data_IF_156517861794
#
_entry.id   IF_156517861794
#
_cell.length_a   1.000
_cell.length_b   1.000
_cell.length_c   1.000
_cell.angle_alpha   90.00
_cell.angle_beta   90.00
_cell.angle_gamma   90.00
#
_symmetry.space_group_name_H-M   'P 1'
#
loop_
_entity.id
_entity.type
_entity.pdbx_description
1 polymer ?
#
# COMPACT_ATOMS: atom_id res chain seq x y z
N UNK A 1 63.57 39.23 -115.93
CA UNK A 1 62.40 40.06 -115.13
C UNK A 1 61.81 39.05 -114.43
N UNK A 2 61.22 37.73 -114.49
CA UNK A 2 60.40 37.31 -114.32
C UNK A 2 60.84 36.38 -113.04
N UNK A 3 62.34 35.45 -113.25
CA UNK A 3 62.46 34.63 -112.25
C UNK A 3 62.89 34.97 -110.74
N UNK A 4 63.01 36.79 -110.89
CA UNK A 4 63.29 37.09 -109.00
C UNK A 4 62.28 37.04 -108.77
N UNK A 5 60.57 37.48 -109.61
CA UNK A 5 59.36 37.39 -109.04
C UNK A 5 58.92 36.70 -107.88
N UNK A 6 59.14 35.46 -108.47
CA UNK A 6 58.40 33.97 -108.59
C UNK A 6 59.71 33.71 -106.35
N UNK A 7 60.45 34.08 -106.92
CA UNK A 7 61.22 34.00 -105.58
C UNK A 7 61.23 35.20 -104.18
N UNK A 8 60.13 36.01 -104.63
CA UNK A 8 59.90 36.87 -104.00
C UNK A 8 58.83 36.45 -102.99
N UNK A 9 58.12 35.81 -103.97
CA UNK A 9 56.53 35.41 -103.71
C UNK A 9 56.59 33.54 -102.50
N UNK A 10 57.63 33.83 -103.01
CA UNK A 10 57.54 31.98 -102.25
C UNK A 10 58.33 31.98 -100.59
N UNK A 11 59.30 33.15 -100.92
CA UNK A 11 59.93 33.94 -99.59
C UNK A 11 58.58 34.37 -98.51
N UNK A 12 58.11 35.36 -99.18
CA UNK A 12 57.05 35.98 -98.41
C UNK A 12 56.46 34.78 -97.80
N UNK A 13 55.65 34.26 -99.01
CA UNK A 13 54.51 32.58 -98.51
C UNK A 13 55.24 31.99 -97.29
N UNK A 14 56.49 31.76 -97.03
CA UNK A 14 57.14 31.34 -96.00
C UNK A 14 57.10 31.97 -94.99
N UNK A 15 57.51 33.28 -94.92
CA UNK A 15 57.66 34.09 -93.79
C UNK A 15 55.79 34.05 -93.18
N UNK A 16 55.02 33.93 -93.99
CA UNK A 16 53.84 33.97 -93.30
C UNK A 16 53.35 32.85 -92.97
N UNK A 17 53.75 31.78 -93.63
CA UNK A 17 53.39 30.26 -92.74
C UNK A 17 54.19 30.16 -91.25
N UNK A 18 55.58 30.51 -91.18
CA UNK A 18 56.01 30.81 -90.35
C UNK A 18 55.64 31.64 -88.75
N UNK A 19 55.31 32.86 -89.20
CA UNK A 19 54.41 33.96 -88.46
C UNK A 19 52.95 32.88 -87.84
N UNK A 20 52.40 32.54 -89.08
CA UNK A 20 51.13 32.14 -88.54
C UNK A 20 51.61 30.35 -87.57
N UNK A 21 52.48 30.03 -87.97
CA UNK A 21 53.00 28.97 -86.79
C UNK A 21 53.41 28.87 -85.56
N UNK A 22 54.05 30.32 -85.44
CA UNK A 22 54.34 30.82 -84.34
C UNK A 22 53.46 31.37 -83.59
N UNK A 23 52.41 31.64 -83.96
CA UNK A 23 51.27 32.54 -83.29
C UNK A 23 50.56 31.08 -83.11
N UNK A 24 50.31 29.75 -83.52
CA UNK A 24 49.57 28.71 -82.98
C UNK A 24 50.33 28.55 -81.93
N UNK A 25 51.70 27.96 -81.94
CA UNK A 25 52.39 27.58 -80.98
C UNK A 25 52.44 28.65 -79.31
N UNK A 26 51.74 30.27 -79.93
CA UNK A 26 52.10 30.99 -78.67
C UNK A 26 50.45 30.98 -78.13
N UNK A 27 49.65 30.21 -78.31
CA UNK A 27 48.41 30.15 -77.27
C UNK A 27 48.40 28.98 -76.24
N UNK A 28 49.59 28.04 -76.52
CA UNK A 28 49.77 27.40 -75.10
C UNK A 28 49.81 27.75 -73.40
N UNK A 29 49.44 29.26 -73.51
CA UNK A 29 49.06 29.56 -71.75
C UNK A 29 47.84 29.61 -71.36
N UNK A 30 46.36 29.56 -72.33
CA UNK A 30 45.43 29.34 -71.54
C UNK A 30 45.01 27.43 -71.06
N UNK A 31 46.07 27.38 -70.17
CA UNK A 31 45.05 25.86 -69.38
C UNK A 31 44.65 26.95 -68.49
N UNK A 32 43.76 26.69 -68.25
CA UNK A 32 42.48 27.36 -67.18
C UNK A 32 43.33 26.17 -65.75
N UNK A 33 43.71 27.33 -64.81
CA UNK A 33 44.22 26.46 -63.30
C UNK A 33 43.02 25.99 -62.78
N UNK A 34 43.46 24.57 -62.50
CA UNK A 34 42.49 23.58 -61.42
C UNK A 34 42.25 24.58 -60.29
N UNK A 35 41.10 24.11 -60.18
CA UNK A 35 40.98 24.86 -58.56
C UNK A 35 42.32 24.75 -58.15
N UNK A 36 42.62 25.44 -56.62
CA UNK A 36 43.96 25.07 -55.85
C UNK A 36 43.34 24.39 -54.86
N UNK A 37 43.45 23.12 -54.83
CA UNK A 37 43.27 21.91 -53.83
C UNK A 37 44.19 22.67 -53.14
N UNK A 38 44.55 23.26 -52.43
CA UNK A 38 45.64 23.45 -51.03
C UNK A 38 44.77 22.17 -49.92
N UNK A 39 45.74 21.11 -50.00
CA UNK A 39 45.35 19.95 -49.17
C UNK A 39 44.95 20.34 -47.43
N UNK A 40 45.84 21.59 -47.65
CA UNK A 40 45.62 22.52 -46.13
C UNK A 40 43.92 22.99 -46.37
N UNK A 41 43.93 23.45 -47.04
CA UNK A 41 42.28 24.33 -47.30
C UNK A 41 41.12 23.07 -47.59
N UNK A 42 41.79 22.26 -47.78
CA UNK A 42 40.97 20.50 -47.95
C UNK A 42 40.58 19.87 -46.09
N UNK A 43 41.52 20.53 -45.87
CA UNK A 43 41.32 19.46 -44.47
C UNK A 43 40.80 20.84 -43.20
N UNK A 44 40.83 22.19 -43.76
CA UNK A 44 40.19 22.80 -42.73
C UNK A 44 38.77 23.03 -43.02
N UNK A 45 38.35 22.67 -44.05
CA UNK A 45 36.85 22.55 -44.22
C UNK A 45 36.28 21.24 -43.97
N UNK A 46 37.49 20.58 -44.12
CA UNK A 46 36.68 18.72 -43.17
C UNK A 46 37.22 18.99 -41.55
N UNK A 47 38.09 19.88 -41.17
CA UNK A 47 38.17 19.92 -39.58
C UNK A 47 37.15 20.85 -39.47
N UNK A 48 36.43 21.69 -39.78
CA UNK A 48 35.41 22.51 -39.65
C UNK A 48 34.47 22.32 -39.49
N UNK A 49 33.53 21.28 -40.41
CA UNK A 49 32.95 19.95 -40.75
C UNK A 49 32.61 19.57 -39.41
N UNK A 50 33.65 18.70 -39.28
CA UNK A 50 33.67 17.64 -38.43
C UNK A 50 33.66 18.11 -36.76
N UNK A 51 34.09 19.35 -36.44
CA UNK A 51 34.16 19.92 -35.51
C UNK A 51 32.86 20.73 -35.04
N UNK A 52 32.26 21.20 -36.10
CA UNK A 52 30.61 21.15 -35.65
C UNK A 52 29.65 19.78 -35.44
N UNK A 53 29.76 18.79 -36.14
CA UNK A 53 29.22 17.60 -35.54
C UNK A 53 29.79 17.22 -34.17
N UNK A 54 31.02 17.15 -34.32
CA UNK A 54 31.43 17.15 -32.77
C UNK A 54 30.84 17.89 -31.49
N UNK A 55 30.98 19.08 -32.29
CA UNK A 55 30.02 20.12 -31.00
C UNK A 55 28.83 19.74 -30.29
N UNK A 56 27.39 19.54 -31.59
CA UNK A 56 26.13 18.46 -31.39
C UNK A 56 26.10 18.11 -30.55
N UNK A 57 27.32 17.25 -30.77
CA UNK A 57 27.43 15.35 -29.97
C UNK A 57 27.61 15.99 -28.46
N UNK A 58 28.78 17.12 -28.20
CA UNK A 58 29.08 17.41 -26.62
C UNK A 58 27.66 17.71 -26.39
N UNK A 59 26.95 18.83 -27.09
CA UNK A 59 26.01 19.64 -26.36
C UNK A 59 25.05 18.64 -26.02
N UNK A 60 24.45 17.60 -26.98
CA UNK A 60 24.16 15.93 -26.29
C UNK A 60 24.04 15.36 -24.86
N UNK A 61 25.53 15.37 -25.17
CA UNK A 61 25.55 14.72 -23.45
C UNK A 61 25.57 15.26 -22.68
N UNK A 62 25.92 16.81 -22.83
CA UNK A 62 25.84 17.43 -21.69
C UNK A 62 24.45 17.80 -21.48
N UNK A 63 24.00 17.99 -22.10
CA UNK A 63 22.11 17.66 -22.28
C UNK A 63 21.60 16.84 -21.33
N UNK A 64 21.99 15.42 -21.56
CA UNK A 64 21.61 14.09 -21.05
C UNK A 64 22.21 14.03 -20.14
N UNK A 65 23.57 14.78 -19.25
CA UNK A 65 23.93 14.75 -18.12
C UNK A 65 23.04 15.68 -16.93
N UNK A 66 22.68 17.02 -17.38
CA UNK A 66 21.65 17.67 -17.16
C UNK A 66 20.39 17.50 -16.78
N UNK A 67 19.89 16.49 -17.87
CA UNK A 67 18.58 15.71 -16.94
C UNK A 67 18.98 14.71 -16.31
N UNK A 68 19.90 14.17 -15.76
CA UNK A 68 20.14 13.16 -14.87
C UNK A 68 20.53 13.63 -13.73
N UNK A 69 21.00 14.90 -13.51
CA UNK A 69 21.69 15.29 -12.52
C UNK A 69 20.96 15.63 -11.41
N UNK A 70 19.72 15.97 -11.79
CA UNK A 70 18.09 16.12 -10.82
C UNK A 70 17.00 15.22 -10.44
N UNK A 71 17.48 14.03 -10.91
CA UNK A 71 16.19 13.39 -11.40
C UNK A 71 15.13 13.57 -12.91
N UNK A 72 14.85 12.54 -13.75
CA UNK A 72 13.95 12.63 -14.72
C UNK A 72 12.59 13.02 -14.49
N UNK A 73 12.27 14.26 -14.79
CA UNK A 73 10.79 14.63 -14.34
C UNK A 73 10.34 14.90 -15.95
N UNK A 74 9.26 13.27 -15.99
CA UNK A 74 8.26 13.17 -17.16
C UNK A 74 6.66 13.67 -16.87
N UNK A 75 6.34 14.83 -17.65
CA UNK A 75 5.18 15.14 -17.55
C UNK A 75 4.12 14.37 -17.98
N UNK A 76 3.59 13.13 -17.44
CA UNK A 76 2.68 12.56 -17.98
C UNK A 76 3.01 10.74 -17.70
N UNK A 77 2.22 9.67 -18.54
CA UNK A 77 2.56 8.38 -18.06
C UNK A 77 3.80 8.23 -18.53
N UNK A 78 4.69 7.49 -17.53
CA UNK A 78 6.30 6.87 -18.08
C UNK A 78 5.97 5.47 -18.39
N UNK A 79 6.21 4.94 -19.47
CA UNK A 79 6.83 3.97 -20.43
C UNK A 79 8.15 3.25 -20.35
N UNK A 80 8.03 2.57 -19.44
CA UNK A 80 9.01 1.98 -19.34
C UNK A 80 9.69 0.52 -20.38
N UNK A 81 10.28 0.59 -21.38
CA UNK A 81 10.84 -1.05 -21.69
C UNK A 81 11.71 -2.03 -21.00
N UNK A 82 11.57 -2.25 -20.04
CA UNK A 82 12.48 -3.12 -19.08
C UNK A 82 12.07 -3.43 -17.63
N UNK A 83 13.02 -3.83 -16.82
CA UNK A 83 12.60 -4.30 -15.20
C UNK A 83 12.70 -3.02 -14.20
N UNK A 84 11.47 -2.00 -14.32
CA UNK A 84 11.44 -1.38 -12.81
C UNK A 84 11.43 -2.33 -12.21
N UNK A 85 12.08 -2.12 -10.85
CA UNK A 85 12.07 -3.05 -9.46
C UNK A 85 10.72 -2.34 -8.76
N UNK A 86 9.95 -2.45 -9.04
CA UNK A 86 8.62 -1.97 -8.62
C UNK A 86 7.35 -2.61 -7.67
N UNK A 87 8.07 -3.63 -7.36
CA UNK A 87 6.90 -4.29 -6.73
C UNK A 87 6.74 -5.28 -7.81
N UNK A 88 7.00 -6.69 -6.95
CA UNK A 88 6.07 -7.78 -8.34
C UNK A 88 4.84 -7.84 -8.56
N UNK A 89 4.24 -8.67 -9.05
CA UNK A 89 2.70 -9.07 -9.39
C UNK A 89 2.90 -9.76 -8.22
N UNK A 90 1.32 -9.56 -7.98
CA UNK A 90 1.09 -9.79 -6.16
C UNK A 90 1.55 -9.27 -4.74
N UNK A 91 1.70 -8.58 -5.12
CA UNK A 91 2.34 -7.66 -3.50
C UNK A 91 1.38 -6.94 -3.40
N UNK A 92 0.93 -6.84 -1.86
CA UNK A 92 -0.05 -6.32 -1.50
C UNK A 92 0.21 -5.01 -0.35
N UNK A 93 -0.76 -3.93 -0.77
CA UNK A 93 -0.13 -2.91 0.61
C UNK A 93 -1.32 -2.34 0.93
N UNK A 94 -1.29 -2.07 2.26
CA UNK A 94 -2.44 -1.00 2.35
C UNK A 94 -2.39 0.56 1.78
N UNK A 95 -3.62 1.02 1.39
CA UNK A 95 -3.94 2.12 0.95
C UNK A 95 -4.97 2.88 1.17
N UNK A 96 -4.90 3.89 1.26
CA UNK A 96 -6.11 5.07 2.15
C UNK A 96 -7.38 5.20 1.50
N UNK A 97 -7.32 4.85 -0.03
CA UNK A 97 -8.30 5.58 -1.14
C UNK A 97 -9.47 4.09 -1.13
N UNK A 98 -10.41 4.39 -1.79
CA UNK A 98 -11.62 3.81 -1.67
C UNK A 98 -11.46 3.17 -3.37
N UNK A 99 -10.62 3.09 -4.12
CA UNK A 99 -10.65 2.58 -5.67
C UNK A 99 -9.03 2.17 -5.60
N UNK A 100 -8.98 1.01 -6.38
CA UNK A 100 -7.90 0.57 -6.64
C UNK A 100 -7.48 1.81 -8.02
N UNK A 101 -6.14 2.69 -8.15
CA UNK A 101 -5.55 2.82 -9.22
C UNK A 101 -5.18 1.98 -10.40
N UNK A 102 -5.37 2.21 -11.35
CA UNK A 102 -4.52 1.71 -12.90
C UNK A 102 -3.57 0.70 -12.57
N UNK A 103 -3.48 -0.60 -12.68
CA UNK A 103 -2.55 -1.33 -12.11
C UNK A 103 -2.18 -2.41 -11.53
N UNK A 104 -3.71 -1.60 -10.20
CA UNK A 104 -3.63 -2.70 -8.97
C UNK A 104 -4.93 -3.14 -9.04
N UNK A 105 -5.36 -4.23 -8.46
CA UNK A 105 -6.94 -4.59 -7.83
C UNK A 105 -7.04 -4.73 -6.83
N UNK A 106 -8.37 -4.52 -5.92
CA UNK A 106 -8.94 -4.67 -4.69
C UNK A 106 -8.58 -6.37 -4.33
N UNK A 107 -8.42 -6.62 -3.42
CA UNK A 107 -7.97 -7.86 -2.55
C UNK A 107 -9.36 -8.38 -1.66
N UNK A 108 -10.45 -8.51 -2.78
CA UNK A 108 -11.83 -9.12 -2.67
C UNK A 108 -12.12 -10.42 -2.93
N UNK A 109 -11.33 -11.32 -3.28
CA UNK A 109 -11.48 -12.75 -3.69
C UNK A 109 -11.66 -12.44 -4.91
N UNK A 110 -11.93 -11.79 -5.74
CA UNK A 110 -12.35 -12.05 -7.15
C UNK A 110 -10.44 -12.06 -7.57
N UNK A 111 -11.04 -12.10 -9.49
CA UNK A 111 -9.60 -11.97 -10.42
C UNK A 111 -8.27 -12.91 -9.90
N UNK A 112 -8.83 -13.97 -9.01
CA UNK A 112 -7.07 -14.07 -8.27
C UNK A 112 -6.82 -13.74 -6.92
N UNK A 113 -7.44 -12.80 -7.13
CA UNK A 113 -6.64 -11.86 -5.22
C UNK A 113 -7.46 -12.69 -4.26
N UNK A 114 -6.27 -12.41 -3.08
CA UNK A 114 -7.30 -13.01 -1.61
C UNK A 114 -8.21 -11.84 -1.47
N UNK A 115 -9.04 -12.49 -0.48
CA UNK A 115 -10.15 -11.76 0.60
C UNK A 115 -9.89 -10.93 1.41
N UNK A 116 -9.11 -9.90 1.34
CA UNK A 116 -8.77 -9.33 2.80
C UNK A 116 -9.18 -8.32 3.52
N UNK A 117 -11.12 -8.27 2.71
CA UNK A 117 -12.10 -7.42 3.78
C UNK A 117 -12.11 -7.75 5.09
N UNK A 118 -11.97 -6.74 5.87
CA UNK A 118 -12.16 -7.19 7.33
C UNK A 118 -11.45 -7.83 8.22
N UNK A 119 -10.46 -8.38 7.47
CA UNK A 119 -9.29 -9.54 7.95
C UNK A 119 -8.19 -8.53 8.59
N UNK A 120 -7.56 -9.22 9.31
CA UNK A 120 -5.99 -9.00 10.14
C UNK A 120 -5.12 -9.74 8.81
N UNK A 121 -4.03 -9.11 8.93
CA UNK A 121 -2.67 -10.18 8.04
C UNK A 121 -2.38 -10.62 9.14
N UNK A 122 -2.11 -12.24 9.00
CA UNK A 122 -1.17 -12.84 9.42
C UNK A 122 -0.36 -13.44 9.02
N UNK A 123 1.20 -13.35 9.63
CA UNK A 123 2.17 -13.42 8.73
C UNK A 123 2.21 -15.28 8.41
N UNK A 124 3.13 -15.28 7.39
CA UNK A 124 2.83 -16.73 7.13
C UNK A 124 3.60 -17.69 7.66
N UNK A 125 3.08 -19.08 8.68
CA UNK A 125 3.94 -19.68 8.88
C UNK A 125 3.32 -20.98 8.31
N UNK A 126 4.70 -22.36 8.40
CA UNK A 126 4.06 -23.39 8.20
C UNK A 126 2.69 -24.66 8.80
N UNK A 127 2.73 -23.77 10.02
CA UNK A 127 1.58 -24.48 10.37
C UNK A 127 -0.35 -23.98 10.18
N UNK A 128 0.00 -22.60 9.70
CA UNK A 128 -0.84 -22.38 8.72
C UNK A 128 -0.87 -21.61 7.54
N UNK A 129 -1.15 -22.80 6.62
CA UNK A 129 -0.74 -22.40 5.32
C UNK A 129 -1.03 -21.69 4.81
N UNK A 130 -0.42 -20.91 3.48
CA UNK A 130 -1.17 -19.88 2.70
C UNK A 130 -2.75 -19.57 2.31
N UNK A 131 -2.93 -18.37 2.20
CA UNK A 131 -4.50 -18.53 2.46
C UNK A 131 -5.63 -18.55 3.53
N UNK A 132 -4.95 -19.24 4.56
CA UNK A 132 -5.96 -19.68 5.61
C UNK A 132 -6.50 -18.57 6.40
N UNK A 133 -7.57 -18.93 7.18
CA UNK A 133 -8.35 -17.99 7.29
C UNK A 133 -8.67 -18.06 8.75
N UNK A 134 -9.24 -17.44 10.17
CA UNK A 134 -9.58 -17.73 11.21
C UNK A 134 -10.02 -15.97 11.92
N UNK A 135 -9.90 -16.56 13.57
CA UNK A 135 -10.06 -15.61 14.01
C UNK A 135 -11.83 -14.65 14.52
N UNK A 136 -12.04 -14.04 15.31
CA UNK A 136 -13.06 -13.41 15.59
C UNK A 136 -13.51 -12.16 16.32
N UNK A 137 -14.38 -11.42 15.94
CA UNK A 137 -14.21 -10.29 15.98
C UNK A 137 -14.88 -9.67 17.64
N UNK A 138 -15.72 -10.87 17.71
CA UNK A 138 -16.57 -10.72 18.79
C UNK A 138 -16.30 -12.30 19.59
N UNK A 139 -15.47 -12.21 20.87
CA UNK A 139 -15.96 -13.43 21.85
C UNK A 139 -17.03 -13.91 22.89
N UNK A 140 -17.74 -14.58 22.90
CA UNK A 140 -17.89 -15.26 24.22
C UNK A 140 -17.89 -16.35 25.06
N UNK A 141 -17.52 -15.70 26.66
CA UNK A 141 -17.29 -16.69 27.25
C UNK A 141 -17.81 -18.26 27.15
N UNK A 142 -17.30 -18.93 27.38
CA UNK A 142 -17.74 -20.56 27.72
C UNK A 142 -17.37 -20.82 29.21
N UNK A 143 -18.22 -22.15 29.75
CA UNK A 143 -18.13 -22.90 30.68
C UNK A 143 -17.22 -23.05 31.46
N UNK A 144 -16.25 -23.80 29.99
CA UNK A 144 -14.84 -24.32 30.20
C UNK A 144 -13.43 -22.94 30.31
N UNK A 145 -14.09 -22.26 30.04
CA UNK A 145 -12.85 -20.74 29.98
C UNK A 145 -13.24 -19.51 31.38
N UNK A 146 -14.37 -20.39 31.98
CA UNK A 146 -13.91 -19.64 33.48
C UNK A 146 -13.38 -20.65 34.49
N UNK A 147 -12.19 -19.84 35.02
CA UNK A 147 -11.72 -20.36 36.54
C UNK A 147 -12.67 -21.15 37.36
N UNK A 148 -11.97 -21.85 38.11
CA UNK A 148 -12.69 -23.18 39.23
C UNK A 148 -13.13 -21.66 40.12
N UNK A 149 -14.19 -21.84 40.89
CA UNK A 149 -15.16 -21.19 41.59
C UNK A 149 -16.10 -21.51 42.51
N UNK A 150 -16.15 -21.15 43.37
CA UNK A 150 -17.43 -21.62 44.41
C UNK A 150 -17.98 -20.48 45.10
N UNK A 151 -19.16 -20.76 45.58
CA UNK A 151 -19.78 -20.14 45.90
C UNK A 151 -20.18 -20.39 47.30
N UNK A 152 -20.45 -19.89 48.66
CA UNK A 152 -20.62 -20.11 49.74
C UNK A 152 -21.48 -19.23 50.25
N UNK A 153 -22.47 -19.93 51.35
CA UNK A 153 -24.00 -19.28 51.48
C UNK A 153 -23.15 -19.11 53.87
N UNK A 154 -22.73 -18.20 54.03
CA UNK A 154 -22.08 -17.95 54.92
C UNK A 154 -23.83 -18.65 56.71
N UNK A 155 -24.85 -18.64 56.12
CA UNK A 155 -25.33 -19.62 57.67
C UNK A 155 -26.84 -18.79 57.33
N UNK A 156 -28.04 -19.49 57.69
CA UNK A 156 -28.85 -19.27 57.82
C UNK A 156 -29.91 -18.09 57.87
N UNK A 157 -29.23 -16.93 58.66
CA UNK A 157 -29.61 -16.21 59.98
C UNK A 157 -30.16 -16.61 61.01
N UNK A 158 -29.40 -17.12 61.81
CA UNK A 158 -30.09 -17.89 63.07
C UNK A 158 -30.87 -16.66 64.08
N UNK A 159 -32.19 -17.25 63.75
CA UNK A 159 -33.62 -16.34 64.16
C UNK A 159 -34.53 -17.81 65.25
N UNK A 160 -35.34 -17.30 65.68
CA UNK A 160 -36.41 -18.00 66.77
C UNK A 160 -37.74 -17.68 66.41
N UNK A 161 -38.29 -18.51 66.59
CA UNK A 161 -39.63 -18.47 66.75
C UNK A 161 -40.84 -19.01 68.44
N UNK A 162 -41.56 -18.15 68.28
CA UNK A 162 -42.25 -17.76 69.53
C UNK A 162 -43.64 -18.03 68.52
N UNK A 163 -44.76 -18.78 69.88
CA UNK A 163 -45.45 -19.42 69.89
C UNK A 163 -46.36 -18.37 71.09
N UNK A 164 -47.26 -17.83 70.28
CA UNK A 164 -48.31 -17.10 71.43
C UNK A 164 -49.78 -18.29 72.20
N UNK A 165 -50.02 -18.42 73.28
CA UNK A 165 -50.89 -19.19 73.59
C UNK A 165 -52.00 -18.55 73.76
N UNK A 166 -52.68 -18.54 72.43
CA UNK A 166 -54.13 -17.95 72.58
C UNK A 166 -55.46 -18.95 74.01
N UNK A 167 -55.48 -18.20 74.88
CA UNK A 167 -56.19 -19.17 75.86
C UNK A 167 -57.50 -19.18 75.16
N UNK A 168 -58.25 -20.41 74.61
CA UNK A 168 -59.57 -20.37 74.15
C UNK A 168 -60.09 -20.64 75.89
N UNK A 169 -61.17 -19.86 76.85
CA UNK A 169 -61.77 -19.85 78.09
C UNK A 169 -63.00 -20.75 77.51
N UNK A 170 -62.82 -21.79 77.49
CA UNK A 170 -63.61 -22.51 77.67
C UNK A 170 -65.28 -22.01 78.39
N UNK A 171 -66.19 -22.27 77.83
CA UNK A 171 -67.58 -21.58 78.37
C UNK A 171 -67.98 -22.30 79.65
N UNK A 172 -66.97 -22.74 80.53
CA UNK A 172 -67.70 -23.08 82.11
C UNK A 172 -66.11 -22.74 82.92
N UNK A 173 -65.52 -21.90 82.33
CA UNK A 173 -64.34 -21.90 83.86
C UNK A 173 -64.96 -20.69 84.67
N UNK A 174 -65.67 -20.93 85.42
CA UNK A 174 -66.10 -20.12 86.97
C UNK A 174 -65.16 -19.74 87.56
N UNK A 175 -63.99 -18.87 87.55
CA UNK A 175 -63.13 -18.23 88.61
C UNK A 175 -63.96 -17.88 90.11
N UNK A 176 -64.20 -19.09 90.55
CA UNK A 176 -64.68 -19.16 92.41
C UNK A 176 -63.65 -18.71 93.11
N UNK A 177 -63.46 -17.17 93.18
CA UNK A 177 -63.37 -16.57 94.60
C UNK A 177 -61.77 -15.86 94.67
N UNK A 178 -62.43 -14.70 95.15
CA UNK A 178 -61.49 -13.61 96.09
C UNK A 178 -61.20 -12.60 95.22
N UNK A 179 -61.98 -11.07 96.02
CA UNK A 179 -61.37 -9.95 95.40
C UNK A 179 -60.48 -9.14 95.09
N UNK A 180 -59.18 -9.93 94.19
CA UNK A 180 -58.18 -9.19 93.94
C UNK A 180 -57.76 -8.85 92.46
N UNK A 181 -57.21 -8.32 92.20
CA UNK A 181 -57.17 -7.99 90.46
C UNK A 181 -55.89 -8.90 90.04
N UNK A 182 -56.73 -10.58 89.92
CA UNK A 182 -56.71 -11.47 89.05
C UNK A 182 -56.13 -11.29 87.65
N UNK A 183 -55.13 -10.38 87.58
CA UNK A 183 -54.18 -10.31 86.49
C UNK A 183 -53.45 -11.86 86.01
N UNK A 184 -53.82 -12.52 85.24
CA UNK A 184 -52.91 -14.07 84.76
C UNK A 184 -52.06 -13.08 84.21
N UNK A 185 -50.99 -13.17 84.42
CA UNK A 185 -49.73 -13.00 84.21
C UNK A 185 -49.23 -13.70 83.45
N UNK A 186 -49.42 -14.16 82.24
CA UNK A 186 -49.71 -14.96 81.24
C UNK A 186 -48.21 -14.16 80.32
N UNK A 187 -46.75 -14.45 81.03
CA UNK A 187 -45.77 -14.14 80.28
C UNK A 187 -45.13 -15.18 79.54
N UNK A 188 -46.24 -16.17 78.94
CA UNK A 188 -45.78 -17.45 78.20
C UNK A 188 -45.40 -17.29 76.36
N UNK A 189 -43.67 -16.94 76.77
CA UNK A 189 -43.45 -16.46 75.33
C UNK A 189 -42.61 -17.80 75.37
N UNK A 190 -43.06 -19.15 74.45
CA UNK A 190 -42.38 -20.20 74.64
C UNK A 190 -41.52 -20.56 73.05
N UNK A 191 -40.14 -20.50 73.49
CA UNK A 191 -39.39 -20.62 72.25
C UNK A 191 -39.91 -21.92 71.32
N UNK A 192 -39.83 -22.06 69.93
CA UNK A 192 -40.15 -23.18 69.32
C UNK A 192 -38.78 -23.93 69.18
N UNK A 193 -38.74 -25.27 69.31
CA UNK A 193 -37.68 -26.51 69.54
C UNK A 193 -37.16 -26.26 68.09
N UNK A 194 -37.81 -26.15 67.19
CA UNK A 194 -37.51 -25.87 65.62
C UNK A 194 -37.58 -24.88 65.23
N UNK A 195 -36.62 -24.49 64.50
CA UNK A 195 -36.95 -23.37 63.01
C UNK A 195 -37.52 -23.80 62.29
N UNK A 196 -38.60 -23.15 61.47
CA UNK A 196 -39.53 -23.77 60.39
C UNK A 196 -38.51 -23.66 59.18
N UNK A 197 -38.98 -24.81 58.02
CA UNK A 197 -38.50 -25.28 56.78
C UNK A 197 -38.28 -24.01 56.22
N UNK A 198 -36.95 -23.69 55.41
CA UNK A 198 -36.63 -21.90 54.87
C UNK A 198 -35.18 -23.01 53.94
N UNK A 199 -35.46 -22.19 52.83
CA UNK A 199 -34.22 -22.58 51.67
C UNK A 199 -33.68 -20.85 51.50
N UNK A 200 -32.04 -20.96 50.92
CA UNK A 200 -31.67 -20.19 50.49
C UNK A 200 -31.13 -20.82 49.34
N UNK A 201 -31.62 -19.87 48.54
CA UNK A 201 -31.41 -19.60 47.01
C UNK A 201 -30.24 -18.33 46.27
N UNK A 202 -29.38 -19.17 45.30
CA UNK A 202 -28.09 -18.25 45.12
C UNK A 202 -29.27 -17.99 43.68
N UNK A 203 -28.89 -17.04 42.96
CA UNK A 203 -28.98 -16.65 41.72
C UNK A 203 -27.64 -16.39 40.87
N UNK A 204 -28.33 -16.94 39.40
CA UNK A 204 -27.37 -16.28 38.37
C UNK A 204 -26.92 -15.45 38.15
N UNK A 205 -25.46 -14.58 37.86
CA UNK A 205 -25.28 -13.63 37.47
C UNK A 205 -24.46 -13.46 36.14
N UNK A 206 -25.00 -12.66 35.42
CA UNK A 206 -23.94 -12.50 33.98
C UNK A 206 -25.06 -12.59 33.21
N UNK A 207 -24.75 -12.34 31.83
CA UNK A 207 -25.97 -12.62 30.20
C UNK A 207 -25.37 -13.10 29.45
N UNK A 208 -23.88 -13.28 29.48
CA UNK A 208 -23.25 -14.04 28.93
C UNK A 208 -22.81 -13.44 26.98
N UNK A 209 -22.94 -11.83 27.43
CA UNK A 209 -23.18 -11.55 26.28
C UNK A 209 -21.50 -11.22 25.37
N UNK A 210 -21.50 -11.42 24.17
CA UNK A 210 -19.71 -11.28 23.86
C UNK A 210 -19.55 -10.02 23.62
N UNK A 211 -17.62 -9.72 23.99
CA UNK A 211 -17.14 -8.69 24.14
C UNK A 211 -15.97 -8.85 23.08
N UNK A 212 -15.82 -7.43 22.41
CA UNK A 212 -15.46 -7.05 21.51
C UNK A 212 -13.91 -7.68 21.59
N UNK A 213 -13.30 -8.39 20.73
CA UNK A 213 -11.65 -8.47 20.78
C UNK A 213 -10.90 -8.35 19.60
N UNK A 214 -11.48 -6.95 18.98
CA UNK A 214 -10.73 -6.26 18.27
C UNK A 214 -9.53 -5.29 18.95
N UNK A 215 -8.35 -5.39 18.66
CA UNK A 215 -7.25 -4.29 19.00
C UNK A 215 -7.87 -2.71 18.09
N UNK A 216 -7.28 -1.80 18.81
CA UNK A 216 -7.59 -0.45 18.23
C UNK A 216 -6.67 -1.02 16.56
N UNK A 217 -7.46 -0.35 15.90
CA UNK A 217 -7.18 -0.42 14.49
C UNK A 217 -7.84 0.87 13.57
N UNK A 218 -6.96 1.19 12.23
CA UNK A 218 -7.58 1.84 11.48
C UNK A 218 -7.93 1.55 10.26
N UNK A 219 -8.64 1.83 9.19
CA UNK A 219 -9.14 0.98 8.34
C UNK A 219 -8.87 1.74 7.01
N UNK A 220 -8.11 0.64 6.19
CA UNK A 220 -7.49 1.01 4.98
C UNK A 220 -7.62 -0.17 3.85
N UNK A 221 -7.73 0.15 2.86
CA UNK A 221 -7.94 -0.54 1.64
C UNK A 221 -6.69 -1.62 1.70
N UNK A 222 -7.05 -2.83 1.08
CA UNK A 222 -5.87 -3.43 0.84
C UNK A 222 -5.87 -3.90 -0.83
N UNK A 223 -5.20 -3.45 -1.66
CA UNK A 223 -4.96 -3.74 -3.06
C UNK A 223 -3.60 -4.65 -3.40
N UNK A 224 -3.63 -5.30 -4.68
CA UNK A 224 -2.90 -6.24 -5.35
C UNK A 224 -2.36 -5.64 -6.68
N UNK A 225 -1.20 -5.74 -6.86
CA UNK A 225 -0.32 -5.14 -7.78
C UNK A 225 -0.49 -6.34 -8.78
N UNK A 226 -0.98 -5.79 -9.75
CA UNK A 226 -1.03 -6.71 -11.25
C UNK A 226 0.03 -6.93 -12.10
#
# INVERSE_FOLDING_TARGET
MEKNIIILIVVLFIITNCVNFGLFFNNRKNIEKMANTDDTKIKDQITSIYKVDIQAIRNLSDISKKLQEKGLRVPGDLTIEGKFNYLPTGSIIAFKGTTAPKGWVVCDGRNGTPNLKGRFIYGYDATKGLGSVGGAATVRLTAAQMPSHTHAMHGAGSHSHYSMEGTSIGSGSQMTGGGGDHRLGFNGRWRTSTDGNHAHRLNNTGGNQAHNNMPPYCVLLYIMKL
#
